data_IF_686598516168
#
_entry.id   IF_686598516168
#
_cell.length_a   1.000
_cell.length_b   1.000
_cell.length_c   1.000
_cell.angle_alpha   90.00
_cell.angle_beta   90.00
_cell.angle_gamma   90.00
#
_symmetry.space_group_name_H-M   'P 1'
#
loop_
_entity.id
_entity.type
_entity.pdbx_description
1 polymer ?
#
# COMPACT_ATOMS: atom_id res chain seq x y z
N UNK A 1 7.33 11.01 -54.86
CA UNK A 1 8.09 10.07 -54.17
C UNK A 1 7.98 8.77 -53.86
N UNK A 2 9.71 8.57 -54.13
CA UNK A 2 9.87 7.11 -54.56
C UNK A 2 9.46 5.80 -53.59
N UNK A 3 9.00 5.02 -53.77
CA UNK A 3 8.53 3.50 -52.69
C UNK A 3 9.64 3.69 -51.67
N UNK A 4 11.08 3.55 -52.20
CA UNK A 4 12.32 2.96 -51.08
C UNK A 4 12.12 4.19 -50.18
N UNK A 5 12.00 5.49 -50.36
CA UNK A 5 12.23 6.97 -49.63
C UNK A 5 10.87 6.42 -48.72
N UNK A 6 9.74 5.91 -48.66
CA UNK A 6 8.92 5.79 -48.12
C UNK A 6 8.76 4.69 -46.93
N UNK A 7 9.87 3.44 -47.29
CA UNK A 7 9.97 2.60 -46.65
C UNK A 7 10.97 3.25 -45.75
N UNK A 8 12.37 3.91 -46.36
CA UNK A 8 13.20 4.40 -45.07
C UNK A 8 12.54 5.08 -44.23
N UNK A 9 11.76 5.93 -44.69
CA UNK A 9 10.90 7.37 -43.54
C UNK A 9 10.11 6.69 -42.58
N UNK A 10 9.69 4.95 -42.89
CA UNK A 10 8.63 4.43 -42.29
C UNK A 10 9.75 3.51 -41.50
N UNK A 11 10.88 2.93 -41.59
CA UNK A 11 11.53 2.75 -40.94
C UNK A 11 12.08 3.48 -40.08
N UNK A 12 12.87 4.52 -40.39
CA UNK A 12 13.53 5.55 -39.41
C UNK A 12 12.04 6.37 -37.89
N UNK A 13 11.03 6.16 -38.48
CA UNK A 13 9.97 6.43 -37.92
C UNK A 13 9.59 5.26 -36.56
N UNK A 14 9.57 4.54 -37.09
CA UNK A 14 9.20 2.92 -35.82
C UNK A 14 10.93 2.76 -35.42
N UNK A 15 12.05 3.28 -35.57
CA UNK A 15 12.81 3.28 -34.95
C UNK A 15 12.64 4.37 -34.08
N UNK A 16 12.37 5.70 -34.39
CA UNK A 16 12.23 6.59 -33.27
C UNK A 16 10.89 6.36 -32.18
N UNK A 17 10.26 5.52 -32.83
CA UNK A 17 9.14 5.37 -31.98
C UNK A 17 9.60 4.18 -30.80
N UNK A 18 10.03 2.82 -31.15
CA UNK A 18 10.67 1.82 -30.22
C UNK A 18 12.14 2.65 -29.47
N UNK A 19 12.79 3.76 -29.69
CA UNK A 19 13.26 4.75 -28.82
C UNK A 19 12.86 5.57 -27.99
N UNK A 20 11.36 5.45 -28.18
CA UNK A 20 10.48 6.00 -27.01
C UNK A 20 10.30 5.78 -25.86
N UNK A 21 11.20 6.02 -24.41
CA UNK A 21 10.95 5.40 -23.39
C UNK A 21 9.45 5.83 -22.66
N UNK A 22 8.49 5.03 -22.43
CA UNK A 22 7.30 5.38 -21.96
C UNK A 22 7.92 5.71 -20.25
N UNK A 23 7.67 6.92 -19.75
CA UNK A 23 8.01 7.28 -18.16
C UNK A 23 6.66 5.90 -17.32
N UNK A 24 7.72 5.62 -17.34
CA UNK A 24 6.80 4.79 -16.08
C UNK A 24 6.96 5.47 -14.64
N UNK A 25 5.74 6.21 -14.29
CA UNK A 25 5.48 6.59 -12.96
C UNK A 25 5.64 5.11 -12.15
N UNK A 26 6.71 5.14 -11.28
CA UNK A 26 6.50 4.21 -10.44
C UNK A 26 5.66 5.44 -9.52
N UNK A 27 4.46 4.20 -8.65
CA UNK A 27 3.66 4.38 -8.48
C UNK A 27 4.21 4.82 -6.48
N UNK A 28 3.76 6.04 -6.29
CA UNK A 28 3.69 6.23 -4.81
C UNK A 28 2.85 5.60 -4.05
N UNK A 29 3.81 4.65 -3.33
CA UNK A 29 2.95 3.93 -2.43
C UNK A 29 2.19 5.18 -1.28
N UNK A 30 1.04 5.47 -1.55
CA UNK A 30 0.21 5.94 -0.10
C UNK A 30 0.51 4.75 1.03
N UNK A 31 0.68 5.29 2.20
CA UNK A 31 0.42 4.34 3.13
C UNK A 31 -0.72 4.54 3.61
N UNK A 32 -1.73 3.74 3.77
CA UNK A 32 -3.13 3.63 3.93
C UNK A 32 -3.09 3.08 5.72
N UNK A 33 -3.46 3.52 5.95
CA UNK A 33 -4.29 3.00 7.81
C UNK A 33 -5.47 2.53 7.62
N UNK A 34 -6.00 1.39 8.38
CA UNK A 34 -6.86 0.77 9.03
C UNK A 34 -7.16 1.46 10.52
N UNK A 35 -8.34 1.89 10.85
CA UNK A 35 -8.47 2.51 11.95
C UNK A 35 -9.12 1.46 13.00
N UNK A 36 -9.06 1.06 14.68
CA UNK A 36 -9.56 0.50 15.04
C UNK A 36 -9.69 1.21 16.48
N UNK A 37 -11.04 1.21 16.52
CA UNK A 37 -11.82 1.93 17.53
C UNK A 37 -12.66 2.08 18.83
N UNK A 38 -13.18 2.14 19.38
CA UNK A 38 -14.74 1.60 20.63
C UNK A 38 -15.41 0.90 19.67
N UNK A 39 -15.64 0.88 18.69
CA UNK A 39 -16.62 0.90 17.35
C UNK A 39 -16.25 -0.69 17.23
N UNK A 40 -15.01 -0.88 17.28
CA UNK A 40 -14.46 -2.44 16.65
C UNK A 40 -14.36 -3.06 18.02
N UNK A 41 -14.75 -2.75 19.50
CA UNK A 41 -14.06 -3.27 20.84
C UNK A 41 -13.54 -3.12 21.31
N UNK A 42 -12.38 -2.35 20.90
CA UNK A 42 -11.34 -1.57 21.90
C UNK A 42 -11.76 -1.02 23.28
N UNK A 43 -11.24 -1.25 24.31
CA UNK A 43 -11.90 -0.42 25.89
C UNK A 43 -12.27 0.87 25.61
N UNK A 44 -10.66 1.85 25.46
CA UNK A 44 -10.80 3.33 24.87
C UNK A 44 -10.00 3.63 24.05
N UNK A 45 -10.30 4.72 23.68
CA UNK A 45 -9.51 5.24 22.50
C UNK A 45 -7.97 5.67 22.65
N UNK A 46 -7.51 5.67 23.79
CA UNK A 46 -6.17 6.30 24.02
C UNK A 46 -5.26 4.73 24.79
N UNK A 47 -4.51 4.74 23.62
CA UNK A 47 -3.55 3.24 23.58
C UNK A 47 -2.04 3.91 23.80
N UNK A 48 -1.93 3.06 25.37
CA UNK A 48 -0.55 3.94 26.23
C UNK A 48 0.07 3.29 25.58
N UNK A 49 0.51 1.55 25.29
CA UNK A 49 1.19 0.65 24.93
C UNK A 49 0.88 -0.56 24.22
N UNK A 50 1.78 -0.72 23.32
CA UNK A 50 1.35 -2.45 22.67
C UNK A 50 2.26 -3.64 22.31
N UNK A 51 2.26 -4.58 23.00
CA UNK A 51 3.19 -5.33 22.76
C UNK A 51 2.60 -6.44 21.76
N UNK A 52 3.58 -7.56 21.38
CA UNK A 52 2.61 -9.12 20.46
C UNK A 52 3.43 -10.13 21.14
N UNK A 53 2.85 -11.05 21.37
CA UNK A 53 2.84 -12.34 22.02
C UNK A 53 3.72 -13.55 21.29
N UNK A 54 4.45 -14.22 22.20
CA UNK A 54 4.79 -15.36 20.90
C UNK A 54 3.79 -16.41 19.84
N UNK A 55 2.60 -16.04 20.26
CA UNK A 55 1.36 -16.47 19.47
C UNK A 55 0.88 -15.89 18.19
N UNK A 56 1.83 -14.25 18.30
CA UNK A 56 0.60 -13.22 17.30
C UNK A 56 -0.01 -12.37 17.90
N UNK A 57 -0.63 -12.65 19.13
CA UNK A 57 -1.78 -11.76 19.86
C UNK A 57 -0.95 -10.75 19.57
N UNK A 58 -2.02 -9.22 19.73
CA UNK A 58 -1.46 -7.80 20.09
C UNK A 58 -2.06 -7.78 21.28
N UNK A 59 -1.54 -6.75 22.34
CA UNK A 59 -1.87 -6.10 23.19
C UNK A 59 -1.40 -4.96 23.29
N UNK A 60 -2.66 -4.53 23.91
CA UNK A 60 -3.21 -3.11 23.88
C UNK A 60 -3.68 -2.50 25.46
N UNK A 61 -2.47 -1.55 25.86
CA UNK A 61 -3.36 -1.18 27.31
C UNK A 61 -3.23 0.56 27.09
N UNK A 62 -4.72 0.30 27.15
CA UNK A 62 -5.32 1.72 27.03
C UNK A 62 -5.75 2.78 28.58
N UNK A 63 -5.89 3.39 28.66
CA UNK A 63 -5.98 4.15 30.09
C UNK A 63 -7.20 3.43 30.80
N UNK A 64 -8.01 2.79 30.21
CA UNK A 64 -9.42 1.85 30.72
C UNK A 64 -9.50 0.20 30.19
N UNK A 65 -8.79 -0.24 30.44
CA UNK A 65 -7.96 -1.68 30.58
C UNK A 65 -7.15 -2.48 29.35
N UNK A 66 -6.74 -3.45 29.58
CA UNK A 66 -6.04 -4.31 28.69
C UNK A 66 -6.44 -5.43 27.46
N UNK A 67 -6.16 -4.98 26.11
CA UNK A 67 -7.30 -5.30 25.01
C UNK A 67 -6.09 -6.48 24.38
N UNK A 68 -6.45 -7.85 24.22
CA UNK A 68 -6.08 -8.32 23.31
C UNK A 68 -6.56 -8.68 21.41
N UNK A 69 -6.01 -8.45 21.04
CA UNK A 69 -6.28 -8.54 19.51
C UNK A 69 -6.23 -9.83 18.64
N UNK A 70 -6.68 -10.10 18.37
CA UNK A 70 -6.56 -11.49 16.98
C UNK A 70 -6.35 -11.15 15.51
N UNK A 71 -6.28 -10.23 14.98
CA UNK A 71 -6.44 -9.62 13.60
C UNK A 71 -7.78 -9.49 13.29
N UNK A 72 -8.49 -9.71 13.92
CA UNK A 72 -9.91 -9.37 13.23
C UNK A 72 -10.72 -8.69 14.53
N UNK A 73 -10.98 -9.48 15.94
CA UNK A 73 -11.57 -8.90 17.10
C UNK A 73 -10.94 -8.52 18.41
N UNK A 74 -10.96 -7.78 19.11
CA UNK A 74 -10.64 -7.67 20.88
C UNK A 74 -11.22 -8.43 21.31
N UNK A 75 -10.40 -8.64 22.60
CA UNK A 75 -10.89 -9.33 23.54
C UNK A 75 -10.53 -8.28 24.95
N UNK A 76 -11.52 -7.89 25.81
CA UNK A 76 -10.94 -7.20 27.28
C UNK A 76 -11.16 -7.86 28.65
#
# INVERSE_FOLDING_TARGET
>A
MNMKRKILFLAFALFGLFLFPLRTAAQSSTIRFDRLTVEDGLSQNAVLTIAQDGRGFLWLGTEDGLNKYDGYKFTV
#
